data_IF_593785729599
#
_entry.id   IF_593785729599
#
_cell.length_a   1.000
_cell.length_b   1.000
_cell.length_c   1.000
_cell.angle_alpha   90.00
_cell.angle_beta   90.00
_cell.angle_gamma   90.00
#
_symmetry.space_group_name_H-M   'P 1'
#
loop_
_entity.id
_entity.type
_entity.pdbx_description
1 polymer ?
#
# COMPACT_ATOMS: atom_id res chain seq x y z
N UNK A 1 -0.13 9.81 -1.77
CA UNK A 1 0.27 9.22 -0.67
C UNK A 1 -0.22 7.98 -0.28
N UNK A 2 0.66 7.21 0.22
CA UNK A 2 -0.29 6.05 0.44
C UNK A 2 -0.32 6.00 2.17
N UNK A 3 -1.49 5.75 3.10
CA UNK A 3 -1.81 5.55 4.57
C UNK A 3 -1.91 4.21 4.75
N UNK A 4 -1.14 3.31 6.12
CA UNK A 4 -1.63 2.11 6.37
C UNK A 4 -1.32 1.85 7.75
N UNK A 5 -2.51 1.16 8.27
CA UNK A 5 -2.58 1.41 9.78
C UNK A 5 -2.47 -0.38 9.92
N UNK A 6 -2.02 -0.89 10.71
CA UNK A 6 -2.17 -2.42 11.18
C UNK A 6 -2.09 -2.52 12.85
N UNK A 7 -3.16 -2.79 13.20
CA UNK A 7 -3.34 -3.05 14.83
C UNK A 7 -3.32 -4.35 14.91
N UNK A 8 -2.50 -4.81 16.10
CA UNK A 8 -2.29 -6.04 17.02
C UNK A 8 -2.87 -6.12 18.07
N UNK A 9 -3.96 -6.91 18.47
CA UNK A 9 -4.72 -7.61 19.50
C UNK A 9 -4.13 -8.67 20.28
N UNK A 10 -3.48 -8.44 21.45
CA UNK A 10 -2.90 -9.72 22.26
C UNK A 10 -3.68 -9.88 23.27
N UNK A 11 -4.61 -11.43 23.43
CA UNK A 11 -5.28 -11.55 24.37
C UNK A 11 -4.21 -12.60 25.00
N UNK A 12 -4.08 -11.85 26.16
CA UNK A 12 -3.31 -12.48 27.30
C UNK A 12 -4.21 -13.38 28.01
N UNK A 13 -4.16 -14.74 28.16
CA UNK A 13 -5.19 -15.50 29.05
C UNK A 13 -4.11 -15.90 30.48
N UNK A 14 -4.85 -15.02 31.23
CA UNK A 14 -3.90 -15.59 33.04
C UNK A 14 -5.21 -15.95 33.55
N UNK A 15 -5.22 -16.95 34.67
CA UNK A 15 -5.93 -17.83 35.49
C UNK A 15 -7.31 -16.95 36.16
N UNK A 16 -7.31 -15.63 35.84
CA UNK A 16 -7.91 -14.55 37.05
C UNK A 16 -8.48 -13.38 36.41
N UNK A 17 -8.01 -13.27 35.42
CA UNK A 17 -8.20 -11.67 34.09
C UNK A 17 -7.84 -11.66 32.54
N UNK A 18 -8.87 -11.49 32.13
CA UNK A 18 -8.57 -11.52 30.79
C UNK A 18 -7.56 -10.02 30.25
N UNK A 19 -6.95 -10.00 29.95
CA UNK A 19 -5.65 -8.41 29.87
C UNK A 19 -5.49 -8.65 28.39
N UNK A 20 -5.82 -7.66 27.89
CA UNK A 20 -5.84 -6.96 26.52
C UNK A 20 -4.56 -6.36 26.20
N UNK A 21 -3.86 -6.48 25.55
CA UNK A 21 -2.61 -5.22 25.10
C UNK A 21 -2.92 -5.19 23.36
N UNK A 22 -2.96 -4.00 23.19
CA UNK A 22 -3.05 -3.63 22.01
C UNK A 22 -1.84 -2.88 21.34
N UNK A 23 -1.53 -3.28 20.08
CA UNK A 23 -0.02 -2.53 19.64
C UNK A 23 -0.39 -1.94 18.43
N UNK A 24 -0.29 -0.64 18.12
CA UNK A 24 -1.14 -0.07 16.70
C UNK A 24 0.06 0.29 16.03
N UNK A 25 0.64 0.44 15.00
CA UNK A 25 1.44 1.10 13.87
C UNK A 25 0.77 1.67 12.96
N UNK A 26 0.61 3.09 12.81
CA UNK A 26 0.27 3.88 11.41
C UNK A 26 1.34 4.13 11.08
N UNK A 27 1.19 4.06 9.48
CA UNK A 27 2.23 4.32 8.44
C UNK A 27 1.73 5.19 7.46
N UNK A 28 2.93 6.26 6.64
CA UNK A 28 2.40 7.04 5.79
C UNK A 28 3.78 7.44 5.08
N UNK A 29 3.31 6.98 3.75
CA UNK A 29 4.43 7.15 2.37
C UNK A 29 3.73 8.47 1.63
N UNK A 30 4.94 9.30 1.61
CA UNK A 30 4.42 10.56 0.29
C UNK A 30 5.59 10.10 -0.54
N UNK A 31 5.38 9.94 -1.58
CA UNK A 31 6.23 9.90 -3.36
C UNK A 31 6.27 11.09 -3.64
N UNK A 32 7.14 11.84 -4.28
CA UNK A 32 6.96 12.98 -5.68
C UNK A 32 8.46 12.67 -6.08
N UNK A 33 8.50 12.64 -7.71
CA UNK A 33 9.03 12.64 -8.59
C UNK A 33 8.64 12.61 -10.07
N UNK A 34 9.75 12.50 -11.43
CA UNK A 34 9.31 12.59 -12.36
C UNK A 34 9.19 11.31 -12.75
N UNK A 35 7.92 11.43 -13.94
CA UNK A 35 7.20 10.03 -14.49
C UNK A 35 7.05 10.63 -16.10
N UNK A 36 7.43 9.24 -16.41
CA UNK A 36 7.36 9.17 -18.09
C UNK A 36 6.46 7.82 -18.12
N UNK A 37 5.84 8.17 -19.04
CA UNK A 37 4.58 7.40 -19.78
C UNK A 37 4.68 7.32 -21.20
N UNK A 38 3.90 6.13 -21.85
CA UNK A 38 3.71 5.53 -23.05
C UNK A 38 1.94 5.17 -23.08
N UNK A 39 1.77 6.23 -24.15
CA UNK A 39 0.04 5.19 -24.12
C UNK A 39 0.10 4.72 -25.96
N UNK A 40 -0.41 3.93 -26.05
CA UNK A 40 -0.73 3.50 -27.46
C UNK A 40 -2.68 3.04 -27.54
N UNK A 41 -3.17 2.90 -28.75
CA UNK A 41 -4.02 2.72 -29.27
C UNK A 41 -4.22 1.97 -30.77
N UNK A 42 -4.68 1.25 -30.82
CA UNK A 42 -4.91 0.50 -31.97
C UNK A 42 -5.86 -0.13 -32.43
N UNK A 43 -7.13 0.13 -33.83
CA UNK A 43 -7.77 -0.44 -34.34
C UNK A 43 -8.30 -1.39 -35.43
N UNK A 44 -8.43 -2.36 -35.56
CA UNK A 44 -8.96 -2.72 -36.80
C UNK A 44 -10.40 -3.41 -36.50
N UNK A 45 -10.97 -3.18 -37.98
CA UNK A 45 -12.43 -3.69 -38.34
C UNK A 45 -13.36 -3.75 -36.77
N UNK A 46 -13.27 -4.49 -35.99
CA UNK A 46 -14.41 -4.93 -35.27
C UNK A 46 -13.29 -4.93 -33.77
N UNK A 47 -11.83 -4.79 -33.78
CA UNK A 47 -11.44 -4.97 -32.61
C UNK A 47 -10.81 -3.84 -32.32
N UNK A 48 -10.27 -3.26 -30.72
CA UNK A 48 -9.26 -2.16 -30.64
C UNK A 48 -8.71 -2.79 -29.51
N UNK A 49 -7.46 -2.45 -29.73
CA UNK A 49 -6.29 -2.65 -28.24
C UNK A 49 -5.94 -1.22 -27.84
N UNK A 50 -5.74 -0.97 -26.72
CA UNK A 50 -5.38 0.51 -25.75
C UNK A 50 -4.44 -0.30 -24.75
N UNK A 51 -3.31 0.45 -24.79
CA UNK A 51 -2.61 0.11 -23.19
C UNK A 51 -2.06 1.43 -23.31
N UNK A 52 -1.49 1.92 -22.11
CA UNK A 52 -0.88 2.23 -21.09
C UNK A 52 0.23 2.01 -20.50
N UNK A 53 1.26 2.54 -20.90
CA UNK A 53 2.27 2.31 -19.37
C UNK A 53 3.12 3.68 -18.90
N UNK A 54 3.15 3.71 -17.63
CA UNK A 54 4.13 4.73 -16.51
C UNK A 54 5.10 4.29 -15.72
N UNK A 55 6.11 4.99 -15.44
CA UNK A 55 7.00 4.51 -14.32
C UNK A 55 7.88 6.12 -14.01
N UNK A 56 7.26 6.02 -12.63
CA UNK A 56 8.06 7.17 -11.92
C UNK A 56 9.39 6.60 -10.59
N UNK A 57 10.36 7.13 -11.02
CA UNK A 57 10.97 7.65 -10.41
C UNK A 57 11.19 8.56 -8.83
N UNK A 58 10.90 8.02 -7.78
CA UNK A 58 10.28 9.39 -6.55
C UNK A 58 11.21 9.47 -5.77
N UNK A 59 11.67 10.28 -5.19
CA UNK A 59 11.88 10.84 -3.28
C UNK A 59 10.31 10.42 -2.60
N UNK A 60 10.40 9.34 -1.62
CA UNK A 60 9.89 9.20 -0.75
C UNK A 60 9.94 9.91 0.88
N UNK A 61 9.21 10.59 1.49
CA UNK A 61 8.89 10.67 2.72
C UNK A 61 8.00 9.55 3.81
N UNK A 62 8.73 9.10 4.35
CA UNK A 62 7.79 7.87 5.20
C UNK A 62 7.95 8.31 6.83
N UNK A 63 6.75 8.24 7.48
CA UNK A 63 6.37 8.77 8.32
C UNK A 63 6.28 7.14 9.13
N UNK A 64 6.37 7.04 10.48
CA UNK A 64 5.59 5.48 11.16
C UNK A 64 5.56 6.20 12.41
N UNK A 65 4.01 6.12 12.78
CA UNK A 65 4.04 6.44 14.23
C UNK A 65 3.53 5.13 15.15
N UNK A 66 3.67 4.77 16.17
CA UNK A 66 3.41 3.58 17.17
C UNK A 66 2.80 4.23 18.42
N UNK A 67 1.77 3.93 18.69
CA UNK A 67 1.14 4.06 19.99
C UNK A 67 1.81 3.21 21.28
N UNK A 68 1.51 3.66 22.10
CA UNK A 68 2.64 3.35 23.34
C UNK A 68 1.84 2.11 23.90
N UNK A 69 2.93 1.16 24.30
CA UNK A 69 2.34 0.14 24.87
C UNK A 69 2.25 -0.04 26.18
N UNK A 70 1.34 -0.27 26.44
CA UNK A 70 0.99 -0.53 28.55
C UNK A 70 1.05 -2.03 28.98
N UNK A 71 1.78 -2.19 30.42
CA UNK A 71 1.74 -2.96 31.20
C UNK A 71 0.22 -4.21 30.60
N UNK A 72 0.72 -5.34 30.59
CA UNK A 72 -0.90 -5.92 31.15
C UNK A 72 -1.24 -6.10 32.67
N UNK A 73 -0.39 -6.08 33.68
CA UNK A 73 -0.21 -6.31 34.81
C UNK A 73 -0.83 -4.87 35.22
N UNK A 74 -0.28 -3.98 35.15
CA UNK A 74 -0.36 -2.62 35.62
C UNK A 74 -0.81 -1.68 34.40
N UNK A 75 -1.83 -1.83 34.19
CA UNK A 75 -2.79 -0.80 32.82
C UNK A 75 -2.30 0.83 32.71
N UNK A 76 -1.53 1.02 33.54
CA UNK A 76 -1.00 2.62 34.10
C UNK A 76 0.59 2.80 33.98
N UNK A 77 1.33 1.36 33.88
CA UNK A 77 2.82 1.48 33.05
C UNK A 77 3.05 0.94 32.01
N UNK A 78 3.45 1.97 31.44
CA UNK A 78 3.61 2.65 29.88
C UNK A 78 5.45 1.14 30.18
N UNK A 79 5.15 0.58 28.82
CA UNK A 79 5.90 -0.37 28.60
C UNK A 79 6.94 0.51 27.98
N UNK A 80 6.43 0.52 26.66
CA UNK A 80 6.98 1.40 25.38
C UNK A 80 6.49 2.92 25.39
N UNK A 81 7.11 4.00 25.28
CA UNK A 81 6.51 4.85 25.08
C UNK A 81 5.96 5.43 23.74
N UNK A 82 5.06 6.19 23.09
CA UNK A 82 4.56 6.20 21.82
C UNK A 82 6.08 6.82 21.41
N UNK A 83 6.30 6.46 19.73
CA UNK A 83 7.37 6.69 18.63
C UNK A 83 6.77 6.73 17.66
N UNK A 84 7.99 8.24 17.42
CA UNK A 84 7.27 8.90 15.38
C UNK A 84 8.93 8.21 14.80
N UNK A 85 8.84 8.32 14.06
CA UNK A 85 9.95 8.09 12.93
C UNK A 85 9.47 8.89 11.77
N UNK A 86 10.63 9.44 10.95
CA UNK A 86 10.39 9.99 9.92
C UNK A 86 11.60 9.84 9.16
N UNK A 87 11.68 9.23 7.76
CA UNK A 87 12.71 9.07 7.02
C UNK A 87 12.60 9.66 5.78
N UNK A 88 13.47 9.49 4.70
CA UNK A 88 13.50 9.95 3.54
C UNK A 88 14.75 8.75 2.48
N UNK A 89 13.79 8.56 1.57
CA UNK A 89 14.26 7.42 1.19
C UNK A 89 13.81 7.30 -0.67
N UNK A 90 14.39 6.45 -1.38
CA UNK A 90 13.56 6.45 -2.80
C UNK A 90 12.87 5.37 -3.17
N UNK A 91 11.72 5.64 -3.82
CA UNK A 91 10.75 4.42 -4.46
C UNK A 91 10.42 4.95 -5.70
N UNK A 92 9.90 3.66 -6.56
CA UNK A 92 9.68 3.44 -7.67
C UNK A 92 7.64 3.73 -7.51
N UNK A 93 7.54 3.62 -8.55
CA UNK A 93 5.44 3.47 -9.33
C UNK A 93 5.71 3.10 -10.51
N UNK A 94 5.12 1.36 -11.10
CA UNK A 94 5.14 1.80 -12.36
C UNK A 94 3.31 1.62 -11.93
N UNK A 95 2.77 1.64 -13.06
CA UNK A 95 1.18 1.90 -13.73
C UNK A 95 1.63 1.03 -14.90
N UNK A 96 0.70 -0.45 -15.42
CA UNK A 96 0.25 -0.82 -16.62
C UNK A 96 -1.12 -1.08 -16.88
N UNK A 97 -1.92 -0.20 -17.62
CA UNK A 97 -3.34 -1.27 -18.12
C UNK A 97 -2.75 -1.73 -19.41
N UNK A 98 -3.58 -2.34 -19.67
CA UNK A 98 -3.98 -3.26 -21.46
C UNK A 98 -4.91 -3.57 -21.16
N UNK A 99 -5.94 -3.06 -22.84
CA UNK A 99 -7.65 -3.52 -22.92
C UNK A 99 -7.79 -3.55 -24.22
N UNK A 100 -8.46 -5.17 -24.18
CA UNK A 100 -8.73 -5.53 -25.86
C UNK A 100 -10.32 -5.11 -25.65
N UNK A 101 -10.71 -4.12 -26.62
CA UNK A 101 -12.40 -3.80 -26.83
C UNK A 101 -12.99 -4.96 -28.20
N UNK A 102 -13.99 -4.95 -28.48
CA UNK A 102 -14.08 -5.75 -29.38
C UNK A 102 -15.95 -5.52 -29.60
N UNK A 103 -16.04 -4.96 -30.81
CA UNK A 103 -17.48 -4.19 -31.68
C UNK A 103 -18.58 -5.58 -31.61
N UNK A 104 -19.74 -5.79 -30.60
CA UNK A 104 -20.43 -6.12 -31.18
C UNK A 104 -21.53 -5.91 -31.98
N UNK A 105 -22.67 -4.51 -31.91
CA UNK A 105 -22.62 -4.30 -32.74
C UNK A 105 -22.49 -2.70 -32.71
N UNK A 106 -23.36 -1.73 -33.95
CA UNK A 106 -22.91 -0.59 -34.33
C UNK A 106 -22.76 0.65 -33.12
N UNK A 107 -23.39 0.14 -32.00
CA UNK A 107 -23.28 1.36 -30.63
C UNK A 107 -22.81 0.67 -29.38
N UNK A 108 -22.42 -1.14 -29.50
CA UNK A 108 -21.96 -1.49 -28.45
C UNK A 108 -20.58 -2.03 -28.87
N UNK A 109 -19.80 -2.42 -27.67
CA UNK A 109 -18.44 -2.67 -27.78
C UNK A 109 -18.41 -3.65 -25.76
N UNK A 110 -17.93 -4.57 -26.29
CA UNK A 110 -17.20 -5.16 -25.38
C UNK A 110 -15.56 -4.68 -24.70
N UNK A 111 -15.75 -4.65 -23.95
CA UNK A 111 -14.27 -4.58 -23.14
C UNK A 111 -13.59 -5.52 -21.82
N UNK A 112 -12.42 -6.00 -22.32
CA UNK A 112 -11.91 -6.69 -21.51
C UNK A 112 -10.50 -5.80 -21.30
N UNK A 113 -9.91 -5.96 -19.78
CA UNK A 113 -8.63 -5.31 -19.67
C UNK A 113 -7.79 -5.94 -18.05
N UNK A 114 -7.17 -5.64 -18.01
CA UNK A 114 -6.07 -5.96 -17.42
C UNK A 114 -4.98 -4.63 -16.58
N UNK A 115 -4.91 -4.24 -15.60
CA UNK A 115 -4.11 -3.46 -14.89
C UNK A 115 -3.47 -3.86 -13.81
N UNK A 116 -2.31 -3.15 -13.63
CA UNK A 116 -0.93 -3.85 -12.92
C UNK A 116 -0.62 -2.29 -12.32
N UNK A 117 -0.57 -2.42 -11.11
CA UNK A 117 0.09 -1.72 -10.35
C UNK A 117 1.53 -1.59 -9.39
N UNK A 118 2.60 -1.07 -9.66
CA UNK A 118 3.78 -2.19 -8.76
C UNK A 118 4.16 -0.73 -8.13
N UNK A 119 4.35 -0.56 -6.36
CA UNK A 119 4.91 0.34 -5.97
C UNK A 119 5.90 -0.52 -5.01
N UNK A 120 7.47 0.36 -5.04
CA UNK A 120 8.26 -0.14 -3.95
C UNK A 120 8.72 1.13 -3.31
N UNK A 121 9.38 1.12 -2.49
CA UNK A 121 10.23 2.21 -1.45
C UNK A 121 9.21 2.72 -0.39
N UNK A 122 8.16 2.17 -0.03
CA UNK A 122 7.11 2.35 0.74
C UNK A 122 7.33 1.91 2.32
N UNK A 123 7.17 2.40 3.30
CA UNK A 123 6.92 1.99 4.83
C UNK A 123 5.74 0.97 5.17
N UNK A 124 5.33 -0.35 5.07
CA UNK A 124 4.04 -1.03 5.22
C UNK A 124 4.25 -1.50 6.93
N UNK A 125 2.84 -0.60 7.58
CA UNK A 125 3.01 -0.59 8.40
C UNK A 125 2.89 -2.17 9.50
N UNK A 126 2.60 -3.26 8.85
CA UNK A 126 3.13 -4.71 9.38
C UNK A 126 4.59 -4.91 9.51
N UNK A 127 5.84 -4.32 8.54
CA UNK A 127 7.05 -4.31 8.94
C UNK A 127 7.53 -3.44 10.01
N UNK A 128 6.75 -2.52 10.46
CA UNK A 128 7.33 -1.84 11.71
C UNK A 128 6.81 -2.08 13.20
N UNK A 129 6.20 -3.38 13.05
CA UNK A 129 6.08 -4.20 14.62
C UNK A 129 7.38 -4.55 14.90
N UNK A 130 7.68 -3.97 15.90
CA UNK A 130 9.18 -4.84 16.53
C UNK A 130 9.02 -5.21 18.07
N UNK A 131 9.19 -6.18 18.07
CA UNK A 131 8.63 -7.09 19.43
C UNK A 131 10.02 -7.42 20.46
N UNK A 132 11.18 -7.09 19.87
CA UNK A 132 12.24 -6.75 21.06
C UNK A 132 11.85 -5.67 22.40
N UNK A 133 12.54 -6.59 23.59
CA UNK A 133 12.17 -5.36 24.26
C UNK A 133 13.85 -5.06 25.01
N UNK A 134 13.85 -4.14 24.23
CA UNK A 134 15.16 -3.46 23.76
C UNK A 134 15.45 -1.64 24.26
N UNK A 135 16.12 -1.07 24.55
CA UNK A 135 16.08 0.31 24.64
C UNK A 135 16.04 1.28 23.58
N UNK A 136 17.07 0.37 22.17
CA UNK A 136 16.30 0.83 20.67
C UNK A 136 15.49 0.30 20.26
N UNK A 137 14.57 -0.34 20.45
CA UNK A 137 13.02 -1.63 20.60
C UNK A 137 12.29 -0.25 19.61
N UNK A 138 11.40 -0.38 18.18
CA UNK A 138 11.13 0.50 17.44
C UNK A 138 11.72 2.15 17.07
N UNK A 139 12.87 2.13 17.06
CA UNK A 139 13.44 3.38 16.62
C UNK A 139 14.40 3.26 14.92
N UNK A 140 14.09 2.33 14.49
CA UNK A 140 14.01 2.01 12.87
C UNK A 140 13.17 2.31 12.13
N UNK A 141 13.30 2.35 11.18
CA UNK A 141 11.89 2.87 10.17
C UNK A 141 12.42 1.58 8.92
N UNK A 142 11.33 0.81 8.49
CA UNK A 142 12.06 -0.19 7.59
C UNK A 142 10.67 0.52 6.63
N UNK A 143 11.76 0.89 5.23
CA UNK A 143 11.18 2.02 4.19
C UNK A 143 11.73 0.79 2.88
N UNK A 144 12.16 -0.50 2.91
CA UNK A 144 11.98 -0.97 1.53
C UNK A 144 11.17 -1.80 1.70
N UNK A 145 9.43 -1.45 1.50
CA UNK A 145 8.53 -2.35 1.58
C UNK A 145 7.91 -2.17 0.28
N UNK A 146 7.29 -3.17 -0.51
CA UNK A 146 6.25 -3.12 -2.03
C UNK A 146 5.01 -3.78 -1.67
N UNK A 147 4.35 -3.31 -2.52
CA UNK A 147 3.11 -3.61 -2.78
C UNK A 147 2.52 -3.39 -4.42
N UNK A 148 2.05 -5.05 -4.63
CA UNK A 148 1.44 -5.50 -6.27
C UNK A 148 0.11 -5.26 -6.46
N UNK A 149 -0.59 -4.41 -6.76
CA UNK A 149 -2.05 -4.46 -7.00
C UNK A 149 -1.71 -4.75 -8.80
N UNK A 150 -3.24 -5.84 -8.85
CA UNK A 150 -3.01 -6.37 -10.26
C UNK A 150 -4.45 -6.79 -9.78
N UNK A 151 -5.43 -6.27 -11.39
CA UNK A 151 -6.74 -6.82 -11.41
C UNK A 151 -7.32 -6.94 -12.79
N UNK A 152 -8.54 -7.71 -13.47
CA UNK A 152 -8.86 -7.70 -14.47
C UNK A 152 -10.36 -6.81 -14.85
N UNK A 153 -10.68 -6.09 -15.47
CA UNK A 153 -11.76 -5.46 -15.60
C UNK A 153 -12.72 -6.26 -17.05
N UNK A 154 -13.85 -6.11 -17.04
CA UNK A 154 -14.58 -6.42 -18.05
C UNK A 154 -15.71 -5.74 -17.77
N UNK A 155 -15.97 -4.75 -19.01
CA UNK A 155 -17.05 -4.39 -19.26
C UNK A 155 -17.91 -4.01 -20.95
N UNK A 156 -18.90 -3.69 -20.31
CA UNK A 156 -19.63 -3.26 -22.09
C UNK A 156 -19.94 -1.41 -22.14
N UNK A 157 -19.51 -0.71 -22.97
CA UNK A 157 -19.23 0.60 -23.65
C UNK A 157 -19.86 0.85 -24.65
N UNK A 158 -21.23 1.96 -24.33
CA UNK A 158 -21.84 2.15 -25.79
C UNK A 158 -21.67 3.35 -26.10
N UNK A 159 -21.51 3.34 -27.37
CA UNK A 159 -21.11 4.85 -28.35
C UNK A 159 -21.47 4.97 -28.85
N UNK A 160 -22.49 6.20 -29.60
CA UNK A 160 -23.67 6.72 -30.22
C UNK A 160 -22.73 7.86 -31.07
#
# INVERSE_FOLDING_TARGET
>A
GLEEQADLNVLCCRVTSDVFTSYSVRTSSHMLGPQVGFRGRRQWKKWAVEGWSKAMLAGTILSSNADPIFSSLAPTTIIRGPRRITETGVGFLGDLNYSVSRRLTQSWWLRAGYNMIWLSGVALAPDQWDFTNTPTSGTTLVGGGGVFLHGANLGLEARW
#
